data_IF_715661875595
#
_entry.id   IF_715661875595
#
_cell.length_a   1.000
_cell.length_b   1.000
_cell.length_c   1.000
_cell.angle_alpha   90.00
_cell.angle_beta   90.00
_cell.angle_gamma   90.00
#
_symmetry.space_group_name_H-M   'P 1'
#
loop_
_entity.id
_entity.type
_entity.pdbx_description
1 polymer ?
#
# COMPACT_ATOMS: atom_id res chain seq x y z
N UNK A 1 35.54 4.98 -0.81
CA UNK A 1 34.81 4.57 -2.41
C UNK A 1 33.59 5.04 -2.63
N UNK A 2 33.66 6.20 -3.66
CA UNK A 2 32.77 7.01 -4.34
C UNK A 2 31.55 6.30 -4.71
N UNK A 3 30.20 6.87 -4.38
CA UNK A 3 29.12 6.36 -5.14
C UNK A 3 29.07 6.83 -6.84
N UNK A 4 28.62 6.09 -7.46
CA UNK A 4 28.56 6.59 -8.23
C UNK A 4 27.29 8.21 -8.39
N UNK A 5 27.66 8.89 -9.66
CA UNK A 5 27.23 9.95 -9.51
C UNK A 5 26.02 9.95 -10.70
N UNK A 6 24.75 9.98 -10.69
CA UNK A 6 23.90 9.96 -11.60
C UNK A 6 23.95 11.43 -12.30
N UNK A 7 24.10 11.42 -14.08
CA UNK A 7 23.97 12.14 -14.95
C UNK A 7 23.26 13.22 -14.92
N UNK A 8 22.46 14.48 -15.16
CA UNK A 8 21.66 14.87 -15.11
C UNK A 8 20.47 14.43 -15.70
N UNK A 9 20.55 13.55 -16.55
CA UNK A 9 19.39 13.12 -17.75
C UNK A 9 19.07 11.51 -16.51
N UNK A 10 19.69 11.06 -16.22
CA UNK A 10 19.37 9.93 -14.84
C UNK A 10 19.02 9.92 -14.35
N UNK A 11 19.11 11.59 -13.54
CA UNK A 11 18.41 12.45 -12.23
C UNK A 11 17.05 12.45 -12.28
N UNK A 12 17.01 13.18 -13.52
CA UNK A 12 15.76 13.65 -13.96
C UNK A 12 14.69 12.25 -14.60
N UNK A 13 15.43 11.62 -14.93
CA UNK A 13 14.49 10.62 -15.55
C UNK A 13 13.65 9.86 -14.36
N UNK A 14 14.82 9.77 -13.28
CA UNK A 14 14.56 9.08 -11.69
C UNK A 14 13.41 9.63 -11.03
N UNK A 15 13.63 11.31 -11.34
CA UNK A 15 12.75 12.03 -10.32
C UNK A 15 11.29 12.01 -11.30
N UNK A 16 11.19 11.95 -12.58
CA UNK A 16 9.78 11.25 -13.36
C UNK A 16 9.20 10.30 -12.92
N UNK A 17 10.27 8.92 -13.09
CA UNK A 17 9.81 7.79 -12.83
C UNK A 17 9.12 8.10 -11.11
N UNK A 18 9.82 8.39 -10.02
CA UNK A 18 9.91 8.49 -8.65
C UNK A 18 7.99 9.11 -8.39
N UNK A 19 8.02 10.72 -9.10
CA UNK A 19 6.38 11.11 -9.68
C UNK A 19 5.53 10.24 -10.19
N UNK A 20 5.66 9.45 -11.05
CA UNK A 20 4.85 9.09 -11.46
C UNK A 20 4.50 7.58 -10.60
N UNK A 21 5.16 7.27 -9.67
CA UNK A 21 4.70 5.96 -8.87
C UNK A 21 4.51 6.81 -7.85
N UNK A 22 4.83 7.85 -7.36
CA UNK A 22 4.10 8.29 -6.24
C UNK A 22 2.65 8.69 -6.56
N UNK A 23 2.38 9.24 -7.90
CA UNK A 23 1.03 9.16 -8.28
C UNK A 23 -0.29 8.38 -8.55
N UNK A 24 0.95 7.61 -9.47
CA UNK A 24 0.05 5.97 -9.27
C UNK A 24 -0.53 5.79 -8.19
N UNK A 25 0.52 5.49 -6.98
CA UNK A 25 -0.19 4.86 -5.51
C UNK A 25 -0.94 6.18 -5.01
N UNK A 26 -0.84 6.95 -5.03
CA UNK A 26 -1.81 8.55 -4.61
C UNK A 26 -3.72 7.89 -5.27
N UNK A 27 -3.64 7.85 -6.75
CA UNK A 27 -4.91 6.87 -7.49
C UNK A 27 -5.53 6.08 -6.45
N UNK A 28 -4.44 5.11 -6.63
CA UNK A 28 -4.83 3.60 -5.88
C UNK A 28 -5.50 3.95 -4.92
N UNK A 29 -4.66 4.23 -3.98
CA UNK A 29 -5.63 4.60 -2.28
C UNK A 29 -6.93 5.87 -2.89
N UNK A 30 -6.91 6.46 -3.60
CA UNK A 30 -8.24 7.26 -3.73
C UNK A 30 -9.23 6.82 -4.24
N UNK A 31 -9.07 5.42 -4.97
CA UNK A 31 -9.87 4.36 -5.95
C UNK A 31 -10.49 3.61 -4.18
N UNK A 32 -9.36 3.11 -3.41
CA UNK A 32 -9.51 2.14 -2.08
C UNK A 32 -10.95 2.96 -1.26
N UNK A 33 -10.61 4.27 -1.17
CA UNK A 33 -11.06 5.58 -0.15
C UNK A 33 -12.32 5.56 -0.90
N UNK A 34 -12.49 5.72 -1.94
CA UNK A 34 -13.87 6.18 -2.57
C UNK A 34 -14.55 4.50 -2.84
N UNK A 35 -14.13 3.58 -2.49
CA UNK A 35 -15.19 2.27 -2.62
C UNK A 35 -15.18 1.44 -4.33
N UNK A 36 -13.85 2.41 -5.04
CA UNK A 36 -13.88 1.89 -6.56
C UNK A 36 -13.26 0.18 -6.39
N UNK A 37 -12.19 0.37 -5.68
CA UNK A 37 -11.15 -0.46 -5.10
C UNK A 37 -11.59 -1.58 -3.50
N UNK A 38 -11.58 -2.45 -3.69
CA UNK A 38 -11.55 -3.29 -2.39
C UNK A 38 -10.63 -3.24 -1.79
N UNK A 39 -10.22 -3.56 -0.45
CA UNK A 39 -9.33 -4.00 0.23
C UNK A 39 -8.95 -5.79 -0.77
N UNK A 40 -9.60 -6.53 -0.54
CA UNK A 40 -9.55 -7.95 -1.21
C UNK A 40 -8.91 -7.60 -2.72
N UNK A 41 -9.53 -6.36 -3.30
CA UNK A 41 -8.86 -6.46 -5.04
C UNK A 41 -7.70 -5.75 -5.25
N UNK A 42 -7.25 -5.26 -3.62
CA UNK A 42 -5.86 -4.51 -3.57
C UNK A 42 -5.02 -5.44 -3.37
N UNK A 43 -4.93 -6.35 -2.66
CA UNK A 43 -4.54 -7.62 -2.07
C UNK A 43 -4.29 -8.41 -3.00
N UNK A 44 -4.93 -8.57 -3.94
CA UNK A 44 -5.06 -9.74 -5.38
C UNK A 44 -4.42 -8.67 -6.37
N UNK A 45 -3.91 -7.34 -6.75
CA UNK A 45 -3.20 -6.96 -7.49
C UNK A 45 -1.70 -7.44 -7.50
N UNK A 46 -1.06 -7.50 -8.00
CA UNK A 46 0.15 -8.16 -9.19
C UNK A 46 1.36 -7.37 -9.18
N UNK A 47 0.97 -5.80 -9.41
CA UNK A 47 1.77 -5.02 -9.16
C UNK A 47 2.47 -4.08 -8.23
N UNK A 48 3.56 -3.84 -8.80
CA UNK A 48 4.90 -3.04 -8.05
C UNK A 48 4.25 -2.26 -6.88
N UNK A 49 3.42 -1.38 -7.31
CA UNK A 49 2.92 -0.51 -6.75
C UNK A 49 1.90 -0.25 -5.52
N UNK A 50 0.83 -1.72 -5.63
CA UNK A 50 0.25 -2.06 -4.87
C UNK A 50 1.07 -3.16 -3.74
N UNK A 51 1.98 -3.92 -4.20
CA UNK A 51 2.60 -4.66 -2.94
C UNK A 51 3.54 -3.39 -2.31
N UNK A 52 3.85 -2.51 -2.58
CA UNK A 52 4.73 -1.42 -1.72
C UNK A 52 3.95 -0.62 -0.80
N UNK A 53 2.90 -0.77 -0.82
CA UNK A 53 1.92 0.15 -0.17
C UNK A 53 1.98 -0.49 1.34
N UNK A 54 2.14 0.50 1.94
CA UNK A 54 2.12 -0.08 3.82
C UNK A 54 0.61 -0.84 3.94
N UNK A 55 0.40 -1.93 5.24
CA UNK A 55 -0.95 -2.03 5.16
C UNK A 55 -1.21 -1.15 6.05
N UNK A 56 -0.94 -0.27 7.11
CA UNK A 56 -1.74 0.55 7.42
C UNK A 56 -1.80 2.18 6.35
N UNK A 57 -1.04 2.11 5.60
CA UNK A 57 -1.90 3.47 4.69
C UNK A 57 -3.09 2.32 3.85
N UNK A 58 -3.25 0.98 3.79
CA UNK A 58 -4.17 0.85 2.99
C UNK A 58 -5.72 0.79 3.61
N UNK A 59 -5.05 0.32 4.94
CA UNK A 59 -6.49 0.35 5.95
C UNK A 59 -6.96 1.91 6.48
N UNK A 60 -5.97 2.80 6.16
CA UNK A 60 -6.53 3.92 6.78
C UNK A 60 -7.39 4.92 5.23
N UNK A 61 -7.11 4.22 4.13
CA UNK A 61 -7.55 4.60 2.98
C UNK A 61 -8.71 3.98 2.84
N UNK A 62 -9.43 2.83 3.73
CA UNK A 62 -10.45 2.43 3.72
C UNK A 62 -11.57 3.57 4.00
N UNK A 63 -12.93 3.71 3.79
CA UNK A 63 -13.99 4.03 3.63
C UNK A 63 -14.77 3.64 5.30
N UNK A 64 -14.54 4.87 6.01
CA UNK A 64 -14.91 4.39 7.91
C UNK A 64 -14.17 4.20 8.43
N UNK A 65 -12.78 3.76 8.06
CA UNK A 65 -11.62 3.16 8.90
C UNK A 65 -10.56 4.11 9.08
N UNK A 66 -10.36 4.79 10.43
CA UNK A 66 -9.52 5.42 10.97
C UNK A 66 -8.18 5.13 11.42
N UNK A 67 -7.20 5.83 11.93
CA UNK A 67 -5.80 5.52 12.43
C UNK A 67 -5.78 4.50 13.09
N UNK A 68 -6.90 4.82 14.48
CA UNK A 68 -7.28 3.71 15.42
C UNK A 68 -7.76 2.69 15.33
N UNK A 69 -8.53 2.45 14.13
CA UNK A 69 -9.28 1.17 13.99
C UNK A 69 -8.24 0.69 12.78
N UNK A 70 -7.50 1.10 11.72
CA UNK A 70 -6.89 0.33 11.62
C UNK A 70 -5.69 -0.14 12.22
N UNK A 71 -4.99 0.59 13.20
CA UNK A 71 -4.00 -0.09 14.16
C UNK A 71 -4.57 -1.38 14.86
N UNK A 72 -5.91 -1.45 15.31
CA UNK A 72 -6.51 -2.22 15.85
C UNK A 72 -6.76 -3.69 14.71
N UNK A 73 -6.77 -3.36 13.84
CA UNK A 73 -7.60 -4.63 12.72
C UNK A 73 -5.83 -5.36 12.37
N UNK A 74 -4.62 -4.01 12.53
CA UNK A 74 -3.23 -4.88 12.60
C UNK A 74 -2.85 -5.89 13.53
N UNK A 75 -3.36 -5.37 14.38
CA UNK A 75 -3.49 -6.60 16.05
C UNK A 75 -4.15 -7.35 15.82
N UNK A 76 -5.04 -7.37 15.07
CA UNK A 76 -6.11 -8.73 15.16
C UNK A 76 -5.37 -9.97 14.47
N UNK A 77 -4.85 -9.05 13.19
CA UNK A 77 -4.30 -10.01 12.24
C UNK A 77 -2.55 -10.32 12.38
N UNK A 78 -2.47 -9.54 13.56
CA UNK A 78 -0.66 -9.99 13.78
C UNK A 78 0.01 -9.01 12.68
N UNK A 79 0.04 -8.53 12.08
CA UNK A 79 0.58 -7.18 11.34
C UNK A 79 1.42 -6.75 11.92
N UNK A 80 2.44 -6.29 11.24
CA UNK A 80 3.34 -5.46 11.99
C UNK A 80 3.59 -3.80 11.17
N UNK A 81 3.15 -2.59 11.69
CA UNK A 81 3.32 -1.65 11.56
C UNK A 81 4.26 -1.45 10.39
N UNK A 82 5.25 -2.16 10.20
CA UNK A 82 6.11 -1.35 8.82
C UNK A 82 5.72 -2.90 7.61
N UNK A 83 5.29 -3.81 7.95
CA UNK A 83 4.62 -4.26 6.56
C UNK A 83 4.31 -3.66 5.65
N UNK A 84 4.36 -4.46 4.21
CA UNK A 84 3.06 -3.74 3.27
C UNK A 84 2.65 -4.93 2.57
N UNK A 85 2.03 -4.68 1.49
CA UNK A 85 1.17 -5.82 1.07
C UNK A 85 1.41 -6.59 0.65
N UNK A 86 2.56 -6.47 0.26
CA UNK A 86 3.18 -7.85 -0.66
C UNK A 86 3.80 -9.05 0.23
N UNK A 87 4.09 -8.16 1.26
CA UNK A 87 4.34 -9.27 2.58
C UNK A 87 3.74 -9.85 3.28
N UNK A 88 2.39 -9.99 2.89
CA UNK A 88 1.58 -10.47 4.21
C UNK A 88 1.38 -11.91 3.77
N UNK A 89 1.38 -12.87 5.03
CA UNK A 89 0.99 -13.83 4.84
C UNK A 89 -0.38 -14.19 4.65
N UNK A 90 -1.16 -15.79 3.75
CA UNK A 90 -1.89 -16.06 3.62
C UNK A 90 -2.82 -16.13 4.40
N UNK A 91 -2.72 -16.14 6.21
CA UNK A 91 -3.50 -15.83 7.09
C UNK A 91 -3.90 -14.37 7.14
N UNK A 92 -2.84 -13.80 7.62
CA UNK A 92 -2.58 -12.29 7.34
C UNK A 92 -3.98 -11.44 6.61
N UNK A 93 -3.60 -12.12 5.40
CA UNK A 93 -4.55 -11.50 3.96
C UNK A 93 -5.97 -12.36 4.47
N UNK A 94 -6.12 -13.07 4.80
CA UNK A 94 -7.53 -13.55 5.31
C UNK A 94 -8.03 -12.90 6.38
N UNK A 95 -7.74 -12.40 7.36
CA UNK A 95 -8.16 -12.28 8.66
C UNK A 95 -8.12 -10.68 8.31
N UNK A 96 -7.29 -10.22 7.59
CA UNK A 96 -7.88 -8.58 7.54
C UNK A 96 -8.86 -8.50 6.06
N UNK A 97 -9.09 -9.47 5.19
CA UNK A 97 -9.98 -9.28 4.19
C UNK A 97 -11.38 -9.39 5.13
N UNK A 98 -11.64 -10.41 5.92
CA UNK A 98 -13.01 -10.62 6.63
C UNK A 98 -12.78 -9.80 7.33
N UNK A 99 -12.03 -9.35 8.20
CA UNK A 99 -12.46 -7.85 9.43
C UNK A 99 -13.02 -6.70 8.26
N UNK A 100 -12.43 -6.43 7.05
CA UNK A 100 -12.75 -5.58 6.25
C UNK A 100 -14.14 -5.56 5.33
N UNK A 101 -14.66 -6.80 5.22
CA UNK A 101 -15.72 -7.01 4.04
C UNK A 101 -16.83 -6.66 5.22
N UNK A 102 -18.03 -6.33 4.49
CA UNK A 102 -18.79 -5.92 5.00
C UNK A 102 -20.38 -6.73 4.35
#
# INVERSE_FOLDING_TARGET
MALPTLTPEQRQAALAKAAETRAARAKLLADVKSGAVTFKQLLDRDDEIAKRIKVSQALRALPGVGTVKAAQLMVQADVDEARRLGGLGAQQRRKLIEATSR
#
